data_IF_747751444743
#
_entry.id   IF_747751444743
#
_cell.length_a   1.000
_cell.length_b   1.000
_cell.length_c   1.000
_cell.angle_alpha   90.00
_cell.angle_beta   90.00
_cell.angle_gamma   90.00
#
_symmetry.space_group_name_H-M   'P 1'
#
loop_
_entity.id
_entity.type
_entity.pdbx_description
1 polymer ?
#
# COMPACT_ATOMS: atom_id res chain seq x y z
N UNK A 1 17.51 -16.37 -2.86
CA UNK A 1 18.63 -16.11 -1.33
C UNK A 1 18.85 -14.83 -1.46
N UNK A 2 17.71 -14.24 -0.45
CA UNK A 2 16.96 -12.71 -0.25
C UNK A 2 18.49 -12.38 0.71
N UNK A 3 19.05 -11.32 0.42
CA UNK A 3 20.29 -10.70 1.22
C UNK A 3 19.72 -10.26 2.86
N UNK A 4 20.31 -10.85 3.71
CA UNK A 4 19.73 -10.90 5.24
C UNK A 4 20.45 -9.61 5.71
N UNK A 5 21.05 -8.77 5.27
CA UNK A 5 21.95 -7.63 5.22
C UNK A 5 21.97 -6.26 5.25
N UNK A 6 20.26 -6.36 4.13
CA UNK A 6 20.12 -4.86 4.74
C UNK A 6 18.84 -4.03 5.68
N UNK A 7 19.61 -3.68 6.42
CA UNK A 7 18.71 -2.60 7.29
C UNK A 7 17.48 -2.11 6.88
N UNK A 8 16.38 -2.05 7.46
CA UNK A 8 14.88 -1.47 7.09
C UNK A 8 15.29 -0.30 6.68
N UNK A 9 14.86 0.05 5.51
CA UNK A 9 14.43 1.49 5.49
C UNK A 9 13.80 2.55 6.22
N UNK A 10 13.90 3.37 6.79
CA UNK A 10 13.09 4.30 7.92
C UNK A 10 12.48 5.29 6.98
N UNK A 11 11.03 5.29 6.85
CA UNK A 11 10.44 6.61 6.21
C UNK A 11 10.67 7.68 6.98
N UNK A 12 11.19 9.14 7.02
CA UNK A 12 10.89 10.46 7.60
C UNK A 12 9.46 10.92 7.12
N UNK A 13 8.94 11.94 7.48
CA UNK A 13 7.93 12.74 7.20
C UNK A 13 8.26 13.36 6.23
N UNK A 14 7.38 13.57 5.12
CA UNK A 14 7.60 14.19 3.94
C UNK A 14 8.16 13.24 2.52
N UNK A 15 8.54 12.28 3.00
CA UNK A 15 9.20 11.16 2.42
C UNK A 15 8.06 10.34 1.30
N UNK A 16 8.47 10.34 0.42
CA UNK A 16 7.74 8.86 -0.71
C UNK A 16 8.54 8.16 -1.67
N UNK A 17 8.38 6.94 -1.14
CA UNK A 17 9.68 5.82 -1.16
C UNK A 17 8.72 4.81 -2.02
N UNK A 18 9.05 3.96 -3.26
CA UNK A 18 8.44 3.01 -3.87
C UNK A 18 8.84 3.31 -5.01
N UNK A 19 8.02 2.15 -6.12
CA UNK A 19 8.48 2.68 -7.62
C UNK A 19 7.73 1.50 -8.03
N UNK A 20 8.21 1.45 -9.17
CA UNK A 20 7.53 -0.29 -10.29
C UNK A 20 8.88 -1.14 -10.76
N UNK A 21 9.94 -0.73 -10.10
CA UNK A 21 11.41 -1.79 -10.59
C UNK A 21 11.53 -3.09 -9.53
N UNK A 22 12.26 -4.10 -9.87
CA UNK A 22 12.58 -4.59 -8.75
C UNK A 22 12.89 -4.51 -7.09
N UNK A 23 12.50 -4.74 -6.47
CA UNK A 23 12.50 -4.39 -5.00
C UNK A 23 12.18 -5.52 -4.69
N UNK A 24 13.41 -5.83 -3.20
CA UNK A 24 12.60 -6.60 -1.72
C UNK A 24 13.33 -5.85 -0.68
N UNK A 25 12.70 -5.49 -0.11
CA UNK A 25 12.68 -4.35 1.26
C UNK A 25 11.79 -4.45 2.41
N UNK A 26 12.12 -4.46 3.52
CA UNK A 26 11.72 -4.00 4.70
C UNK A 26 11.37 -2.51 4.68
N UNK A 27 10.36 -1.75 5.27
CA UNK A 27 10.26 -0.58 4.99
C UNK A 27 9.71 -0.47 6.72
N UNK A 28 10.57 1.09 7.44
CA UNK A 28 9.40 1.43 8.62
C UNK A 28 8.81 3.05 8.59
N UNK A 29 7.59 2.54 9.25
CA UNK A 29 6.77 4.02 9.22
C UNK A 29 6.21 4.02 10.45
N UNK A 30 5.90 5.10 10.49
CA UNK A 30 5.59 5.34 12.07
C UNK A 30 4.42 4.10 12.60
N UNK A 31 4.31 3.75 13.53
CA UNK A 31 3.55 2.25 14.20
C UNK A 31 2.79 1.12 13.12
N UNK A 32 4.00 1.35 12.10
CA UNK A 32 3.41 0.46 10.45
C UNK A 32 5.18 -0.21 10.07
N UNK A 33 4.92 -1.52 9.85
CA UNK A 33 5.79 -1.92 8.91
C UNK A 33 5.55 -2.36 8.25
N UNK A 34 6.26 -1.93 7.39
CA UNK A 34 5.66 -2.84 5.71
C UNK A 34 7.28 -3.99 5.41
N UNK A 35 6.57 -5.01 4.36
CA UNK A 35 7.44 -5.64 3.74
C UNK A 35 7.09 -5.47 2.43
N UNK A 36 7.69 -5.59 1.30
CA UNK A 36 7.46 -5.45 0.09
C UNK A 36 8.67 -6.63 -0.81
N UNK A 37 7.87 -7.04 -1.94
CA UNK A 37 8.64 -8.02 -3.36
C UNK A 37 7.70 -7.30 -4.15
N UNK A 38 8.52 -6.52 -5.02
CA UNK A 38 8.09 -6.30 -6.96
C UNK A 38 9.23 -7.09 -7.60
N UNK A 39 8.51 -7.61 -8.59
CA UNK A 39 9.33 -7.99 -9.18
C UNK A 39 8.80 -8.60 -10.83
N UNK A 40 8.97 -7.31 -11.51
CA UNK A 40 9.36 -7.01 -12.68
C UNK A 40 9.26 -8.38 -13.63
N UNK A 41 8.56 -8.62 -14.63
CA UNK A 41 8.30 -9.93 -15.69
C UNK A 41 9.93 -9.84 -16.62
N UNK A 42 10.03 -8.57 -16.60
CA UNK A 42 11.32 -8.60 -17.61
C UNK A 42 12.24 -8.09 -16.45
N UNK A 43 13.29 -8.78 -16.38
CA UNK A 43 14.64 -8.17 -15.49
C UNK A 43 15.22 -7.10 -16.08
N UNK A 44 15.50 -6.36 -15.37
CA UNK A 44 16.32 -5.26 -15.22
C UNK A 44 15.31 -3.59 -15.98
N UNK A 45 13.95 -3.98 -16.03
CA UNK A 45 12.98 -3.03 -16.51
C UNK A 45 12.09 -2.64 -15.51
N UNK A 46 11.28 -1.75 -15.70
CA UNK A 46 10.09 -1.47 -15.01
C UNK A 46 8.81 -1.90 -15.61
N UNK A 47 7.94 -2.34 -14.57
CA UNK A 47 6.59 -2.93 -14.78
C UNK A 47 5.36 -2.10 -14.69
N UNK A 48 4.29 -3.04 -15.39
CA UNK A 48 2.87 -2.41 -14.96
C UNK A 48 2.79 -2.09 -13.03
N UNK A 49 3.45 -2.83 -11.71
CA UNK A 49 2.82 -2.80 -10.80
C UNK A 49 3.68 -1.95 -10.26
N UNK A 50 3.10 -0.79 -9.17
CA UNK A 50 3.11 0.11 -8.99
C UNK A 50 3.17 -0.05 -7.00
N UNK A 51 4.16 0.43 -6.59
CA UNK A 51 3.97 0.11 -4.98
C UNK A 51 4.36 1.63 -4.37
N UNK A 52 3.96 2.20 -3.24
CA UNK A 52 4.47 3.58 -2.86
C UNK A 52 4.36 3.75 -1.50
N UNK A 53 4.76 4.18 -0.58
CA UNK A 53 4.66 4.46 0.58
C UNK A 53 5.17 6.43 1.21
N UNK A 54 4.47 6.37 1.92
CA UNK A 54 4.86 8.38 2.16
C UNK A 54 4.39 8.19 4.12
N UNK A 55 5.21 9.20 4.57
CA UNK A 55 4.77 9.59 5.77
C UNK A 55 4.35 10.90 5.63
N UNK A 56 3.21 11.48 6.16
CA UNK A 56 3.03 12.67 6.25
C UNK A 56 2.09 13.32 7.86
N UNK A 57 2.52 14.33 8.10
CA UNK A 57 1.77 15.60 8.86
C UNK A 57 2.21 14.91 10.30
N UNK A 58 3.32 15.27 10.29
CA UNK A 58 4.56 15.40 11.12
C UNK A 58 4.52 14.02 11.99
N UNK A 59 4.74 12.59 10.92
CA UNK A 59 4.64 11.39 11.02
C UNK A 59 3.21 10.76 11.96
N UNK A 60 2.25 11.50 11.39
CA UNK A 60 0.76 11.49 11.82
C UNK A 60 -0.08 10.17 11.20
N UNK A 61 0.47 10.45 10.13
CA UNK A 61 -0.25 9.65 8.68
C UNK A 61 0.54 8.67 7.78
N UNK A 62 0.60 7.29 7.99
CA UNK A 62 1.25 6.53 6.82
C UNK A 62 0.65 5.55 6.03
N UNK A 63 0.98 6.36 4.79
CA UNK A 63 0.00 5.89 3.30
C UNK A 63 0.95 5.21 2.21
N UNK A 64 0.17 3.91 2.43
CA UNK A 64 0.52 2.72 1.15
C UNK A 64 -0.32 2.74 -0.04
N UNK A 65 0.01 2.85 -0.97
CA UNK A 65 -0.76 2.31 -2.40
C UNK A 65 0.26 1.48 -3.09
N UNK A 66 -1.09 0.73 -3.78
CA UNK A 66 -0.73 -0.18 -4.99
C UNK A 66 -1.40 -0.03 -5.93
N UNK A 67 -0.92 -0.08 -6.81
CA UNK A 67 -1.47 0.05 -7.94
C UNK A 67 -1.00 -1.19 -9.30
N UNK A 68 -1.93 -1.40 -10.25
CA UNK A 68 -1.57 -2.03 -11.44
C UNK A 68 -1.95 -1.75 -12.47
N UNK A 69 -0.96 -1.43 -13.60
CA UNK A 69 -1.25 -0.42 -15.17
C UNK A 69 -1.38 -1.96 -16.25
N UNK A 70 -2.81 -1.46 -16.85
CA UNK A 70 -3.32 -2.62 -17.78
C UNK A 70 -2.10 -2.82 -18.76
N UNK A 71 -1.64 -4.40 -19.00
CA UNK A 71 -0.19 -4.46 -19.68
C UNK A 71 0.25 -4.71 -19.31
N UNK A 72 1.30 -5.27 -19.17
CA UNK A 72 2.83 -5.63 -18.60
C UNK A 72 4.43 -5.28 -19.01
N UNK A 73 5.07 -5.65 -17.89
CA UNK A 73 6.46 -4.78 -18.58
C UNK A 73 7.02 -3.84 -19.42
N UNK A 74 7.54 -3.94 -20.70
CA UNK A 74 8.50 -2.49 -20.72
C UNK A 74 7.24 -1.64 -21.45
N UNK A 75 6.32 -2.26 -21.83
CA UNK A 75 5.56 -1.31 -22.78
C UNK A 75 4.68 -0.39 -21.81
N UNK A 76 4.33 -0.47 -20.53
CA UNK A 76 4.06 0.41 -19.38
C UNK A 76 4.90 0.57 -18.29
N UNK A 77 6.03 0.80 -18.50
CA UNK A 77 7.03 1.61 -17.71
C UNK A 77 6.79 3.04 -17.98
N UNK A 78 6.95 3.47 -18.79
CA UNK A 78 6.31 4.79 -19.09
C UNK A 78 4.85 5.82 -18.03
N UNK A 79 4.27 4.46 -18.24
CA UNK A 79 2.24 4.77 -18.33
C UNK A 79 2.69 4.60 -16.40
N UNK A 80 3.29 3.71 -15.90
CA UNK A 80 3.56 3.34 -14.60
C UNK A 80 4.44 4.79 -13.77
N UNK A 81 5.78 5.31 -14.73
CA UNK A 81 5.83 6.08 -14.06
C UNK A 81 5.33 7.37 -14.02
N UNK A 82 4.30 7.49 -14.87
CA UNK A 82 3.39 9.02 -14.97
C UNK A 82 2.43 9.10 -13.78
N UNK A 83 1.89 7.38 -13.22
CA UNK A 83 0.94 7.02 -12.75
C UNK A 83 1.71 7.35 -11.18
N UNK A 84 2.96 6.60 -10.77
CA UNK A 84 3.79 7.31 -9.92
C UNK A 84 3.61 8.91 -9.50
N UNK A 85 4.22 9.55 -10.71
CA UNK A 85 4.02 10.98 -10.16
C UNK A 85 2.85 11.73 -9.93
N UNK A 86 1.89 11.44 -10.59
CA UNK A 86 0.73 11.77 -10.35
C UNK A 86 0.16 11.30 -8.71
N UNK A 87 0.30 10.25 -8.61
CA UNK A 87 0.40 9.37 -6.76
C UNK A 87 1.26 10.36 -6.04
N UNK A 88 2.66 10.43 -6.13
CA UNK A 88 3.19 11.60 -5.57
C UNK A 88 2.51 12.86 -4.84
N UNK A 89 2.13 13.79 -6.44
CA UNK A 89 1.20 14.66 -6.80
C UNK A 89 0.74 15.02 -5.39
N UNK A 90 -0.15 13.63 -5.51
CA UNK A 90 -1.73 14.33 -4.99
C UNK A 90 -1.66 13.58 -3.40
N UNK A 91 -0.08 13.13 -2.88
CA UNK A 91 -0.12 12.22 -1.89
C UNK A 91 -0.82 13.31 -0.46
N UNK A 92 -0.95 14.18 -0.55
CA UNK A 92 -1.02 14.84 0.80
C UNK A 92 -2.68 15.17 0.82
N UNK A 93 -3.45 14.93 -0.48
CA UNK A 93 -4.75 14.82 -0.14
C UNK A 93 -4.96 14.27 1.24
N UNK A 94 -6.23 14.27 2.20
CA UNK A 94 -6.27 13.32 2.71
C UNK A 94 -7.50 12.85 2.52
N UNK A 95 -8.39 13.26 2.37
CA UNK A 95 -9.85 12.50 1.37
C UNK A 95 -8.66 11.29 0.36
N UNK A 96 -9.04 10.17 0.44
CA UNK A 96 -8.85 8.79 -0.09
C UNK A 96 -9.53 9.07 -1.90
N UNK A 97 -10.90 9.12 -1.41
CA UNK A 97 -11.87 9.30 -2.33
C UNK A 97 -11.58 10.26 -3.28
N UNK A 98 -11.03 11.44 -2.62
CA UNK A 98 -10.27 12.48 -3.39
C UNK A 98 -9.76 12.62 -4.43
N UNK A 99 -8.20 11.46 -3.33
CA UNK A 99 -7.05 11.22 -3.53
C UNK A 99 -7.35 10.36 -5.40
N UNK A 100 -8.02 9.73 -4.96
CA UNK A 100 -8.40 8.49 -6.05
C UNK A 100 -9.56 9.24 -7.37
N UNK A 101 -10.05 10.44 -6.86
CA UNK A 101 -10.84 11.02 -8.34
C UNK A 101 -9.68 12.11 -8.71
N UNK A 102 -8.34 12.48 -8.31
CA UNK A 102 -7.66 13.59 -8.71
C UNK A 102 -6.75 12.82 -9.18
N UNK A 103 -6.12 11.36 -9.45
CA UNK A 103 -5.39 10.53 -10.36
C UNK A 103 -6.34 10.10 -11.37
N UNK A 104 -7.86 9.88 -10.86
CA UNK A 104 -8.43 9.10 -12.28
C UNK A 104 -8.67 10.14 -13.00
N UNK A 105 -9.25 11.89 -12.69
CA UNK A 105 -9.40 12.46 -13.77
C UNK A 105 -8.30 12.68 -14.85
N UNK A 106 -6.75 13.09 -14.02
CA UNK A 106 -5.33 13.28 -14.84
C UNK A 106 -4.58 12.19 -15.43
N UNK A 107 -5.22 10.53 -14.98
CA UNK A 107 -4.55 9.86 -15.62
C UNK A 107 -5.25 9.58 -16.64
N UNK A 108 -6.67 9.55 -17.20
CA UNK A 108 -8.02 9.27 -17.88
C UNK A 108 -6.98 10.75 -18.83
N UNK A 109 -6.83 11.32 -18.84
CA UNK A 109 -5.99 12.65 -20.08
C UNK A 109 -5.21 12.34 -20.57
N UNK A 110 -4.17 11.66 -19.94
CA UNK A 110 -3.45 11.17 -20.33
C UNK A 110 -2.80 10.94 -22.08
N UNK A 111 -4.47 10.00 -22.74
CA UNK A 111 -4.50 9.93 -24.03
C UNK A 111 -3.58 8.70 -24.63
N UNK A 112 -3.27 7.47 -23.54
CA UNK A 112 -2.52 6.45 -23.70
C UNK A 112 -3.64 5.73 -23.59
N UNK A 113 -4.95 5.81 -23.20
CA UNK A 113 -6.05 4.80 -23.46
C UNK A 113 -5.93 3.42 -22.27
N UNK A 114 -5.08 3.65 -21.07
CA UNK A 114 -4.55 2.68 -20.43
C UNK A 114 -5.30 3.23 -18.72
N UNK A 115 -5.60 2.24 -18.46
CA UNK A 115 -5.97 2.48 -17.07
C UNK A 115 -5.60 1.51 -15.62
N UNK A 116 -5.73 2.10 -14.72
CA UNK A 116 -5.05 0.81 -13.44
C UNK A 116 -5.81 0.75 -12.47
N UNK A 117 -5.94 -0.73 -11.74
CA UNK A 117 -6.43 -1.26 -10.51
C UNK A 117 -5.11 -0.28 -9.72
N UNK A 118 -6.40 0.21 -8.56
CA UNK A 118 -5.32 0.62 -7.50
C UNK A 118 -6.21 0.90 -6.08
N UNK A 119 -5.67 0.57 -5.23
CA UNK A 119 -5.56 0.28 -3.34
C UNK A 119 -4.76 1.58 -3.10
N UNK A 120 -5.76 2.82 -2.32
CA UNK A 120 -4.33 3.25 -1.18
C UNK A 120 -5.30 3.41 0.15
N UNK A 121 -4.06 3.23 1.06
CA UNK A 121 -4.24 2.86 2.78
C UNK A 121 -3.67 4.16 2.82
N UNK A 122 -4.57 5.08 4.40
CA UNK A 122 -3.75 5.60 5.25
C UNK A 122 -3.99 5.43 6.43
N UNK A 123 -2.89 5.17 7.41
CA UNK A 123 -3.15 4.70 8.50
C UNK A 123 -2.74 5.69 9.36
N UNK A 124 -3.87 6.51 10.61
CA UNK A 124 -3.86 7.34 11.31
C UNK A 124 -3.29 6.97 12.72
N UNK A 125 -2.11 7.37 12.99
CA UNK A 125 -1.14 6.28 14.34
C UNK A 125 -2.14 6.26 15.54
N UNK A 126 -2.35 8.01 16.19
CA UNK A 126 -3.15 7.98 17.17
C UNK A 126 -4.59 7.35 17.12
N UNK A 127 -5.12 7.86 16.18
CA UNK A 127 -6.49 6.99 16.48
C UNK A 127 -6.48 5.61 15.88
N UNK A 128 -5.87 4.83 15.83
CA UNK A 128 -5.36 3.05 15.11
C UNK A 128 -6.21 3.24 13.77
N UNK A 129 -6.23 3.93 13.24
CA UNK A 129 -7.81 4.10 12.06
C UNK A 129 -6.92 3.83 10.76
N UNK A 130 -7.39 2.88 10.15
CA UNK A 130 -7.22 2.90 8.71
C UNK A 130 -8.43 3.05 7.55
N UNK A 131 -7.73 4.43 7.22
CA UNK A 131 -8.90 4.87 5.63
C UNK A 131 -8.26 3.92 4.33
N UNK A 132 -9.39 3.75 3.20
CA UNK A 132 -8.89 3.10 2.11
C UNK A 132 -10.29 3.31 1.30
N UNK A 133 -9.11 4.09 0.05
CA UNK A 133 -10.01 3.68 -1.20
C UNK A 133 -9.76 2.65 -2.09
N UNK A 134 -10.66 1.78 -2.79
CA UNK A 134 -10.44 1.27 -3.74
C UNK A 134 -10.74 1.03 -5.74
N UNK A 135 -9.94 1.06 -6.37
CA UNK A 135 -10.62 1.31 -7.50
C UNK A 135 -10.10 0.16 -8.29
N UNK A 136 -11.25 -0.95 -7.97
CA UNK A 136 -11.52 -2.45 -8.78
C UNK A 136 -9.78 -3.32 -8.53
N UNK A 137 -8.78 -2.59 -7.13
CA UNK A 137 -8.11 -3.66 -7.45
C UNK A 137 -8.23 -4.99 -6.25
N UNK A 138 -7.95 -5.96 -6.35
CA UNK A 138 -7.99 -7.16 -5.17
C UNK A 138 -8.10 -6.69 -4.16
N UNK A 139 -9.17 -7.53 -3.42
CA UNK A 139 -9.21 -7.07 -1.69
C UNK A 139 -7.93 -7.63 -1.12
N UNK A 140 -7.39 -6.62 -0.16
CA UNK A 140 -6.48 -7.63 0.46
C UNK A 140 -6.89 -8.11 1.65
N UNK A 141 -5.95 -9.48 1.72
CA UNK A 141 -6.16 -10.33 3.46
C UNK A 141 -6.13 -9.26 4.53
N UNK A 142 -6.66 -9.88 5.40
CA UNK A 142 -6.16 -9.35 6.92
C UNK A 142 -6.54 -10.00 7.92
N UNK A 143 -5.02 -10.75 8.50
CA UNK A 143 -5.18 -10.95 9.75
C UNK A 143 -5.67 -10.24 11.14
N UNK A 144 -6.60 -10.36 11.80
CA UNK A 144 -7.00 -10.17 12.92
C UNK A 144 -6.63 -10.85 14.13
N UNK A 145 -5.23 -9.91 14.74
CA UNK A 145 -4.49 -10.75 15.76
C UNK A 145 -5.19 -10.91 16.85
N UNK A 146 -6.71 -10.23 17.43
CA UNK A 146 -6.94 -10.70 18.71
C UNK A 146 -7.55 -11.91 18.63
N UNK A 147 -8.03 -12.17 17.36
CA UNK A 147 -8.68 -13.47 16.60
C UNK A 147 -7.82 -14.27 16.58
N UNK A 148 -6.79 -14.19 16.44
CA UNK A 148 -6.63 -15.57 15.03
C UNK A 148 -6.84 -15.73 13.82
N UNK A 149 -7.48 -15.05 13.47
CA UNK A 149 -8.02 -15.16 11.99
C UNK A 149 -8.14 -14.20 10.80
N UNK A 150 -8.20 -15.16 9.62
CA UNK A 150 -7.86 -14.08 8.45
C UNK A 150 -9.01 -14.12 7.99
N UNK A 151 -9.07 -12.95 6.90
CA UNK A 151 -10.31 -12.53 5.92
C UNK A 151 -10.01 -11.15 4.92
N UNK A 152 -10.81 -10.71 4.39
CA UNK A 152 -10.75 -9.93 3.49
C UNK A 152 -11.21 -8.63 4.07
N UNK A 153 -10.34 -7.45 3.65
CA UNK A 153 -10.32 -5.92 4.18
C UNK A 153 -11.06 -5.90 2.87
N UNK A 154 -12.47 -5.79 3.19
CA UNK A 154 -14.00 -5.23 2.68
C UNK A 154 -13.98 -4.10 2.53
N UNK A 155 -14.90 -3.40 1.35
CA UNK A 155 -15.47 -2.58 1.41
C UNK A 155 -17.04 -2.14 2.72
N UNK A 156 -17.20 -1.60 3.40
CA UNK A 156 -18.51 -1.44 3.68
C UNK A 156 -19.67 -1.52 2.39
N UNK A 157 -21.35 -1.73 3.09
CA UNK A 157 -22.04 -2.04 2.08
C UNK A 157 -22.95 -0.42 1.71
N UNK A 158 -22.16 0.60 2.16
CA UNK A 158 -22.54 1.74 1.72
C UNK A 158 -21.33 2.08 0.37
N UNK A 159 -20.34 1.68 0.74
CA UNK A 159 -19.33 1.90 -0.34
C UNK A 159 -19.64 1.63 -1.58
N UNK A 160 -20.45 -0.02 -1.54
CA UNK A 160 -20.72 -0.63 -2.92
C UNK A 160 -21.92 -0.01 -3.50
N UNK A 161 -22.32 1.18 -3.70
CA UNK A 161 -23.27 2.11 -4.23
C UNK A 161 -22.54 2.55 -4.98
N UNK A 162 -21.20 2.81 -4.86
CA UNK A 162 -20.00 3.38 -5.60
C UNK A 162 -19.29 2.83 -6.33
N UNK A 163 -18.91 3.28 -7.75
CA UNK A 163 -17.98 2.59 -8.31
C UNK A 163 -16.63 1.94 -8.47
N UNK A 164 -16.30 0.69 -7.88
CA UNK A 164 -14.78 0.28 -7.50
C UNK A 164 -14.25 0.33 -9.54
N UNK A 165 -14.61 0.82 -10.36
CA UNK A 165 -13.64 0.87 -11.25
C UNK A 165 -12.12 1.16 -11.48
N UNK A 166 -11.52 0.70 -12.22
CA UNK A 166 -10.14 0.96 -12.44
C UNK A 166 -9.81 2.96 -12.45
N UNK A 167 -8.62 3.38 -12.41
CA UNK A 167 -8.59 4.86 -12.16
C UNK A 167 -8.20 4.78 -13.82
N UNK A 168 -8.93 5.89 -14.74
CA UNK A 168 -8.51 6.43 -15.98
C UNK A 168 -9.19 5.55 -17.21
N UNK A 169 -10.27 4.24 -16.26
CA UNK A 169 -11.01 3.84 -17.11
C UNK A 169 -11.61 4.66 -17.76
N UNK A 170 -12.98 5.29 -16.74
CA UNK A 170 -14.29 6.36 -16.96
C UNK A 170 -13.93 7.74 -16.44
N UNK A 171 -13.71 8.65 -17.15
CA UNK A 171 -13.68 10.34 -16.59
C UNK A 171 -14.89 10.45 -15.64
N UNK A 172 -14.83 10.96 -14.37
CA UNK A 172 -15.69 11.47 -13.27
C UNK A 172 -16.14 10.15 -12.52
N UNK A 173 -15.42 8.91 -12.86
CA UNK A 173 -15.78 7.74 -11.64
C UNK A 173 -15.84 8.52 -10.19
N UNK A 174 -16.78 8.10 -9.47
CA UNK A 174 -16.51 8.60 -8.15
C UNK A 174 -15.93 6.96 -7.25
N UNK A 175 -15.33 7.56 -6.26
CA UNK A 175 -14.85 6.42 -5.50
C UNK A 175 -15.14 6.99 -3.85
N UNK A 176 -15.34 5.56 -3.25
CA UNK A 176 -15.71 5.66 -1.88
C UNK A 176 -14.42 5.63 -0.67
N UNK A 177 -14.73 5.81 0.42
CA UNK A 177 -13.32 5.62 0.97
C UNK A 177 -14.41 5.28 2.70
N UNK A 178 -13.51 3.86 3.03
CA UNK A 178 -14.02 2.82 3.76
C UNK A 178 -13.26 3.32 5.07
N UNK A 179 -13.33 3.26 6.61
CA UNK A 179 -12.40 3.16 7.73
C UNK A 179 -12.82 2.15 8.70
N UNK A 180 -11.66 1.43 8.94
CA UNK A 180 -11.76 0.46 9.92
C UNK A 180 -10.76 0.24 10.86
N UNK A 181 -11.06 0.09 11.56
CA UNK A 181 -9.85 0.46 13.42
C UNK A 181 -8.94 -0.93 12.91
N UNK A 182 -7.24 -0.69 12.52
CA UNK A 182 -6.23 -1.88 12.31
C UNK A 182 -5.68 -2.05 14.28
N UNK A 183 -5.99 -3.53 14.30
CA UNK A 183 -5.61 -3.34 15.69
C UNK A 183 -4.06 -3.89 15.66
N UNK A 184 -3.09 -3.40 16.64
CA UNK A 184 -2.24 -4.02 17.25
C UNK A 184 -1.95 -5.46 16.93
N UNK A 185 -0.79 -5.71 15.88
CA UNK A 185 -0.07 -6.59 15.43
C UNK A 185 -1.07 -7.20 14.26
N UNK A 186 -2.42 -6.58 14.03
CA UNK A 186 -2.82 -7.18 13.15
C UNK A 186 -1.72 -7.10 11.45
N UNK A 187 -2.08 -7.77 10.46
CA UNK A 187 -1.52 -7.93 9.22
C UNK A 187 -2.43 -7.56 7.60
N UNK A 188 -2.21 -6.70 7.14
CA UNK A 188 -2.66 -6.63 5.54
C UNK A 188 -1.88 -7.62 4.81
N UNK A 189 -1.91 -8.01 3.82
CA UNK A 189 -1.26 -8.55 2.60
C UNK A 189 -2.10 -8.09 1.26
N UNK A 190 -1.33 -6.99 0.67
CA UNK A 190 -1.87 -6.58 -0.20
C UNK A 190 -0.88 -7.24 -1.98
N UNK A 191 -1.65 -7.49 -3.19
CA UNK A 191 -0.57 -7.98 -3.79
C UNK A 191 -1.50 -7.89 -5.50
N UNK A 192 -0.83 -7.45 -6.29
CA UNK A 192 -1.33 -7.88 -7.79
C UNK A 192 -1.85 -9.21 -8.16
N UNK A 193 -2.42 -9.13 -9.34
CA UNK A 193 -2.88 -10.29 -10.12
C UNK A 193 -2.11 -11.04 -10.51
N UNK A 194 -0.79 -10.71 -10.91
CA UNK A 194 0.16 -11.42 -11.27
C UNK A 194 0.29 -12.60 -10.07
N UNK A 195 0.17 -12.62 -8.98
CA UNK A 195 0.26 -13.77 -7.50
C UNK A 195 -0.90 -14.45 -8.00
N UNK A 196 -2.33 -14.13 -8.17
CA UNK A 196 -3.61 -14.83 -8.01
C UNK A 196 -3.72 -15.31 -9.39
N UNK A 197 -2.97 -14.78 -10.51
CA UNK A 197 -3.22 -15.28 -11.98
C UNK A 197 -2.04 -16.32 -12.25
N UNK A 198 -0.82 -16.36 -11.40
CA UNK A 198 0.24 -17.31 -11.85
C UNK A 198 -0.57 -18.49 -12.15
N UNK A 199 0.06 -19.09 -13.23
CA UNK A 199 -0.51 -20.45 -13.66
C UNK A 199 0.88 -21.90 -12.63
N UNK A 200 0.40 -23.06 -12.89
CA UNK A 200 1.48 -24.14 -12.42
C UNK A 200 1.40 -24.95 -13.97
N UNK A 201 2.26 -25.63 -13.78
CA UNK A 201 2.67 -26.75 -15.47
C UNK A 201 1.16 -27.15 -15.67
N UNK A 202 0.51 -27.43 -14.84
CA UNK A 202 -1.00 -27.76 -15.50
C UNK A 202 -1.73 -27.00 -15.77
N UNK A 203 -1.25 -25.07 -16.04
CA UNK A 203 -2.23 -24.15 -16.28
C UNK A 203 -3.19 -23.59 -15.28
N UNK A 204 -3.15 -24.36 -14.34
CA UNK A 204 -4.23 -23.87 -13.18
C UNK A 204 -3.74 -22.95 -12.79
N UNK A 205 -4.50 -22.06 -12.39
CA UNK A 205 -4.25 -20.56 -11.90
C UNK A 205 -4.14 -20.72 -10.13
N UNK A 206 -3.67 -19.64 -9.74
CA UNK A 206 -3.59 -19.89 -7.82
C UNK A 206 -4.77 -19.43 -7.56
N UNK A 207 -5.33 -18.45 -7.68
CA UNK A 207 -6.13 -17.96 -6.92
C UNK A 207 -6.30 -17.30 -6.23
N UNK A 208 -6.95 -16.63 -5.30
CA UNK A 208 -7.15 -15.83 -3.75
C UNK A 208 -7.58 -16.62 -2.94
N UNK A 209 -8.31 -17.47 -3.08
CA UNK A 209 -8.82 -18.44 -1.91
C UNK A 209 -7.74 -19.05 -2.25
N UNK A 210 -6.81 -19.79 -2.67
CA UNK A 210 -5.21 -20.70 -2.43
C UNK A 210 -4.69 -19.57 -1.52
N UNK A 211 -4.57 -18.30 -2.02
CA UNK A 211 -3.66 -17.45 -1.34
C UNK A 211 -4.09 -17.27 0.15
N UNK A 212 -5.46 -17.11 0.20
CA UNK A 212 -6.00 -17.11 1.80
C UNK A 212 -5.83 -18.60 2.63
N UNK A 213 -5.48 -19.49 1.85
CA UNK A 213 -5.71 -20.85 2.18
C UNK A 213 -4.27 -21.07 3.04
N UNK A 214 -2.87 -20.71 1.93
CA UNK A 214 -1.49 -20.29 2.66
C UNK A 214 -1.08 -18.84 3.58
N UNK A 215 -1.73 -17.94 3.30
CA UNK A 215 -1.64 -17.12 4.76
C UNK A 215 -2.12 -17.61 5.78
N UNK A 216 -3.25 -18.60 6.00
CA UNK A 216 -3.68 -19.41 7.32
C UNK A 216 -2.38 -20.25 7.67
N UNK A 217 -1.66 -20.53 7.00
CA UNK A 217 -0.57 -21.71 6.93
C UNK A 217 0.80 -21.15 7.58
N UNK A 218 0.62 -19.84 7.37
CA UNK A 218 1.87 -18.56 7.71
C UNK A 218 2.34 -18.57 8.65
N UNK A 219 3.65 -17.90 9.03
CA UNK A 219 3.93 -17.35 10.23
C UNK A 219 3.27 -16.18 10.34
N UNK A 220 2.83 -15.56 11.29
CA UNK A 220 2.58 -13.86 11.14
C UNK A 220 2.97 -13.42 12.29
N UNK A 221 4.45 -13.56 12.81
CA UNK A 221 5.54 -12.87 13.57
C UNK A 221 5.66 -11.57 13.18
N UNK A 222 6.05 -11.53 11.78
CA UNK A 222 6.19 -10.35 11.20
C UNK A 222 5.98 -10.33 9.92
N UNK A 223 5.98 -9.13 9.34
CA UNK A 223 5.79 -8.93 7.72
C UNK A 223 6.20 -10.03 7.00
N UNK A 224 7.45 -9.79 6.86
CA UNK A 224 8.72 -10.32 6.29
C UNK A 224 8.27 -12.13 6.28
N UNK A 225 8.63 -12.90 7.46
CA UNK A 225 8.46 -13.95 7.65
C UNK A 225 6.89 -14.23 6.74
N UNK A 226 5.99 -13.51 7.24
CA UNK A 226 4.96 -13.98 6.56
C UNK A 226 4.85 -13.83 4.60
N UNK A 227 5.53 -12.39 4.15
CA UNK A 227 5.66 -12.19 3.07
C UNK A 227 6.53 -13.30 2.08
N UNK A 228 7.80 -13.87 2.82
CA UNK A 228 8.54 -14.75 2.34
C UNK A 228 7.97 -16.17 2.22
N UNK A 229 7.52 -16.92 2.96
CA UNK A 229 6.61 -17.74 2.97
C UNK A 229 5.32 -17.77 1.91
N UNK A 230 4.81 -16.70 1.91
CA UNK A 230 4.35 -16.93 0.69
C UNK A 230 4.86 -16.68 -0.67
N UNK A 231 5.38 -16.09 -0.83
CA UNK A 231 6.23 -16.08 -2.32
C UNK A 231 7.36 -17.15 -2.33
N UNK A 232 7.98 -18.13 -0.83
CA UNK A 232 8.16 -19.47 -1.09
C UNK A 232 7.46 -20.32 -1.76
N UNK A 233 6.12 -20.38 -1.55
CA UNK A 233 4.64 -21.36 -1.74
C UNK A 233 4.25 -20.92 -3.61
N UNK A 234 4.71 -20.04 -3.85
CA UNK A 234 4.27 -18.97 -5.18
C UNK A 234 5.10 -19.91 -6.04
N UNK A 235 6.79 -19.55 -5.92
CA UNK A 235 7.71 -20.35 -6.24
C UNK A 235 7.55 -21.77 -6.82
N UNK A 236 6.95 -22.75 -5.26
CA UNK A 236 7.14 -23.81 -5.38
C UNK A 236 5.51 -24.50 -6.48
N UNK A 237 4.44 -23.52 -6.68
CA UNK A 237 3.43 -23.65 -7.17
C UNK A 237 3.48 -23.67 -8.88
N UNK A 238 4.08 -22.40 -9.24
CA UNK A 238 4.17 -21.93 -10.76
C UNK A 238 5.32 -22.84 -10.97
N UNK A 239 6.64 -23.09 -10.97
CA UNK A 239 7.71 -23.36 -11.20
C UNK A 239 8.75 -21.92 -11.83
N UNK A 240 9.32 -22.39 -12.65
CA UNK A 240 9.79 -21.66 -13.27
C UNK A 240 8.73 -20.04 -14.22
N UNK A 241 7.59 -20.20 -14.38
CA UNK A 241 6.78 -19.76 -14.93
C UNK A 241 6.56 -18.34 -14.32
N UNK A 242 6.48 -17.63 -15.17
CA UNK A 242 6.00 -15.85 -14.97
C UNK A 242 5.61 -15.12 -16.11
N UNK A 243 4.47 -15.12 -16.04
CA UNK A 243 3.52 -14.63 -16.67
C UNK A 243 3.40 -13.19 -17.21
N UNK A 244 3.20 -12.26 -15.77
CA UNK A 244 2.85 -10.92 -15.35
C UNK A 244 4.21 -10.13 -14.00
N UNK A 245 4.02 -9.34 -14.02
CA UNK A 245 4.55 -8.61 -13.03
C UNK A 245 4.30 -9.06 -11.46
N UNK A 246 4.68 -9.16 -10.81
CA UNK A 246 4.32 -9.67 -9.15
C UNK A 246 4.90 -8.77 -8.07
N UNK A 247 3.34 -8.28 -6.93
CA UNK A 247 3.86 -8.17 -6.47
C UNK A 247 3.16 -7.87 -5.07
N UNK A 248 3.63 -8.01 -3.55
CA UNK A 248 3.22 -8.53 -2.55
C UNK A 248 4.01 -7.82 -1.55
N UNK A 249 2.80 -7.36 -0.82
CA UNK A 249 2.98 -6.06 -0.18
C UNK A 249 2.55 -6.83 1.28
N UNK A 250 3.17 -6.69 2.77
CA UNK A 250 2.51 -7.40 3.76
C UNK A 250 2.98 -5.63 4.45
N UNK A 251 1.86 -5.61 5.15
CA UNK A 251 2.02 -4.46 6.61
C UNK A 251 1.71 -4.98 7.72
N UNK A 252 1.94 -4.79 9.14
CA UNK A 252 1.77 -5.02 9.93
C UNK A 252 1.65 -3.71 10.94
N UNK A 253 0.79 -3.56 11.87
CA UNK A 253 0.77 -2.49 13.00
C UNK A 253 1.39 -2.75 14.55
N UNK A 254 2.78 -2.07 14.32
CA UNK A 254 3.71 -2.17 15.71
C UNK A 254 2.23 -1.68 16.88
N UNK A 255 3.27 -1.50 18.23
CA UNK A 255 2.96 -1.31 19.43
C UNK A 255 3.44 0.24 19.04
N UNK A 256 2.88 1.13 19.69
CA UNK A 256 3.36 2.88 19.25
C UNK A 256 4.47 2.53 20.44
N UNK A 257 5.80 3.65 19.57
CA UNK A 257 6.25 3.67 20.78
C UNK A 257 5.52 4.40 21.58
N UNK A 258 5.98 4.36 22.80
CA UNK A 258 5.49 5.11 23.89
C UNK A 258 5.50 6.89 23.73
N UNK A 259 4.29 6.89 23.67
CA UNK A 259 3.96 8.33 24.47
C UNK A 259 5.19 9.41 25.35
N UNK A 260 6.47 9.49 24.99
CA UNK A 260 7.71 10.01 25.25
C UNK A 260 7.45 11.72 24.72
N UNK A 261 7.20 11.42 23.26
CA UNK A 261 6.87 12.62 22.25
C UNK A 261 5.73 13.61 22.21
N UNK A 262 4.60 13.04 23.51
CA UNK A 262 3.56 14.19 23.43
C UNK A 262 3.51 15.07 24.55
N UNK A 263 4.79 14.81 25.37
CA UNK A 263 5.23 15.97 26.12
C UNK A 263 6.44 16.81 25.75
N UNK A 264 6.56 16.48 25.15
CA UNK A 264 7.79 17.60 23.88
C UNK A 264 7.24 18.45 22.96
N UNK A 265 5.99 17.68 22.13
CA UNK A 265 5.31 18.09 21.66
C UNK A 265 4.25 19.11 21.78
N UNK A 266 4.12 18.76 23.38
CA UNK A 266 2.53 19.63 24.25
C UNK A 266 3.73 21.22 24.32
N UNK A 267 5.06 20.48 24.85
CA UNK A 267 5.28 21.98 25.19
C UNK A 267 6.12 22.55 24.00
N UNK A 268 6.49 22.24 22.82
CA UNK A 268 6.61 22.87 21.72
C UNK A 268 5.52 23.51 21.24
N UNK A 269 4.17 23.33 21.34
CA UNK A 269 2.94 23.74 21.15
C UNK A 269 2.55 24.88 21.91
N UNK A 270 3.01 24.58 23.27
CA UNK A 270 3.06 25.79 24.27
C UNK A 270 4.28 27.10 24.26
N UNK A 271 5.23 26.47 23.74
CA UNK A 271 6.07 27.54 24.09
C UNK A 271 5.93 28.30 22.65
N UNK A 272 5.68 28.10 21.68
CA UNK A 272 5.26 28.39 20.12
C UNK A 272 3.90 29.55 20.62
N UNK A 273 3.38 29.11 21.20
CA UNK A 273 1.76 30.41 21.86
C UNK A 273 2.58 31.18 22.31
N UNK A 274 3.51 31.25 23.53
CA UNK A 274 3.81 32.33 24.49
C UNK A 274 4.93 32.92 23.99
N UNK A 275 5.76 32.26 23.02
CA UNK A 275 7.04 33.14 22.40
C UNK A 275 5.89 34.39 20.96
N UNK A 276 4.50 33.79 20.24
CA UNK A 276 3.79 34.67 19.67
C UNK A 276 3.36 35.86 20.50
N UNK A 277 2.89 35.40 21.58
CA UNK A 277 1.94 36.26 22.59
C UNK A 277 2.81 37.67 22.85
N UNK A 278 4.25 37.24 23.34
CA UNK A 278 5.08 38.11 23.54
C UNK A 278 5.86 39.13 22.13
N UNK A 279 5.65 38.70 21.28
CA UNK A 279 5.97 39.64 19.61
C UNK A 279 4.76 40.91 19.51
N UNK A 280 3.41 40.65 20.30
CA UNK A 280 2.01 41.31 20.17
C UNK A 280 2.00 42.50 21.22
N UNK A 281 3.00 42.20 22.34
CA UNK A 281 3.37 43.18 23.29
C UNK A 281 4.14 44.46 23.11
N UNK A 282 5.32 44.41 22.18
CA UNK A 282 6.14 45.36 21.84
C UNK A 282 5.84 45.75 20.35
N UNK A 283 4.86 46.59 20.51
CA UNK A 283 4.31 46.83 18.91
C UNK A 283 3.25 47.88 19.18
#
# INVERSE_FOLDING_TARGET
>A
MYDESEKPHVLVCTEVWGGNRKVIRTIKMPSLVAWVASVPLNEGEGGGDLHCMSVCDYDLISRVALADVSGHGSEVDGVTQRLHKLMHKNINTWDQSDFMRGVNETFGQSGDHKYATAIVLSFHRVLGRLAFSNAGHLPPLWYHAAQGAWGWLEEGTEAKKVSGLPVGLIPGTEYSQTVVTLKQSDLLVLYTDGITEAGNETGQELGREQLLEWARQAPVDSPRALGEYLLQRLELFRGNLRNDDETLLVLQREEEFRLVMLGEVANSYTLGRLLRSKKRKSA
#
